data_IF_033079261858
#
_entry.id   IF_033079261858
#
_cell.length_a   1.000
_cell.length_b   1.000
_cell.length_c   1.000
_cell.angle_alpha   90.00
_cell.angle_beta   90.00
_cell.angle_gamma   90.00
#
_symmetry.space_group_name_H-M   'P 1'
#
loop_
_entity.id
_entity.type
_entity.pdbx_description
1 polymer ?
#
# COMPACT_ATOMS: atom_id res chain seq x y z
N UNK A 1 -8.65 13.80 45.07
CA UNK A 1 -8.57 15.46 44.51
C UNK A 1 -7.40 14.92 43.74
N UNK A 2 -7.55 15.82 42.54
CA UNK A 2 -7.08 16.14 41.68
C UNK A 2 -5.27 15.03 40.38
N UNK A 3 -6.43 14.17 39.90
CA UNK A 3 -6.69 15.04 38.45
C UNK A 3 -4.64 15.50 37.90
N UNK A 4 -3.83 14.60 37.50
CA UNK A 4 -2.62 14.86 36.44
C UNK A 4 -3.32 15.47 35.70
N UNK A 5 -2.80 16.89 35.07
CA UNK A 5 -3.30 17.23 34.05
C UNK A 5 -2.19 17.49 32.78
N UNK A 6 -3.05 16.54 31.60
CA UNK A 6 -1.95 16.16 30.62
C UNK A 6 -2.14 18.09 29.99
N UNK A 7 -0.97 18.19 29.03
CA UNK A 7 -1.57 19.00 27.94
C UNK A 7 0.25 19.84 27.64
N UNK A 8 0.52 19.92 26.51
CA UNK A 8 0.74 20.56 25.23
C UNK A 8 0.23 19.29 24.07
N UNK A 9 -0.76 19.07 23.68
CA UNK A 9 -0.95 18.45 22.35
C UNK A 9 -1.59 19.29 21.11
N UNK A 10 -1.46 20.59 21.62
CA UNK A 10 -2.07 22.07 20.80
C UNK A 10 -1.11 22.20 20.06
N UNK A 11 0.24 22.40 19.88
CA UNK A 11 1.09 23.14 19.18
C UNK A 11 1.04 22.66 17.87
N UNK A 12 0.38 21.45 17.53
CA UNK A 12 0.65 21.02 16.05
C UNK A 12 -0.66 21.43 15.37
N UNK A 13 -1.55 20.90 15.73
CA UNK A 13 -3.03 20.64 15.49
C UNK A 13 -3.50 22.18 14.77
N UNK A 14 -2.84 23.30 15.98
CA UNK A 14 -3.30 24.53 15.79
C UNK A 14 -2.53 25.23 14.18
N UNK A 15 -1.34 24.71 14.68
CA UNK A 15 -0.36 25.02 13.22
C UNK A 15 -0.39 24.36 11.95
N UNK A 16 -1.03 23.55 11.69
CA UNK A 16 -1.73 22.61 10.69
C UNK A 16 -2.64 23.24 10.12
N UNK A 17 -3.84 23.36 10.82
CA UNK A 17 -4.99 24.26 10.64
C UNK A 17 -5.44 25.63 10.18
N UNK A 18 -4.02 26.47 10.96
CA UNK A 18 -3.60 27.86 10.35
C UNK A 18 -3.28 27.79 9.07
N UNK A 19 -2.67 26.86 8.57
CA UNK A 19 -1.62 26.45 7.21
C UNK A 19 -2.68 26.53 6.12
N UNK A 20 -3.64 25.21 6.42
CA UNK A 20 -4.65 24.90 5.69
C UNK A 20 -5.59 25.86 5.62
N UNK A 21 -5.67 27.05 6.18
CA UNK A 21 -6.52 27.91 6.37
C UNK A 21 -6.12 29.54 5.03
N UNK A 22 -4.63 29.36 5.46
CA UNK A 22 -3.73 30.35 4.88
C UNK A 22 -3.60 29.42 3.26
N UNK A 23 -3.93 28.49 3.16
CA UNK A 23 -3.39 27.59 2.09
C UNK A 23 -5.42 27.74 1.14
N UNK A 24 -6.00 28.21 1.64
CA UNK A 24 -7.75 28.29 1.52
C UNK A 24 -7.91 29.48 1.31
N UNK A 25 -6.92 31.05 1.87
CA UNK A 25 -7.37 31.78 1.75
C UNK A 25 -6.47 31.92 0.57
N UNK A 26 -5.63 31.88 0.26
CA UNK A 26 -4.83 31.93 -1.33
C UNK A 26 -5.51 31.64 -2.22
N UNK A 27 -6.49 30.38 -2.14
CA UNK A 27 -7.14 29.81 -2.73
C UNK A 27 -8.48 31.00 -3.53
N UNK A 28 -8.95 30.92 -2.49
CA UNK A 28 -10.00 32.17 -2.94
C UNK A 28 -9.43 33.56 -3.74
N UNK A 29 -8.35 33.93 -3.23
CA UNK A 29 -7.92 35.45 -4.05
C UNK A 29 -6.77 34.60 -4.72
N UNK A 30 -7.01 34.14 -5.86
CA UNK A 30 -6.15 33.60 -7.00
C UNK A 30 -4.84 33.64 -6.72
N UNK A 31 -4.60 33.52 -5.84
CA UNK A 31 -2.74 33.95 -5.80
C UNK A 31 -2.00 32.41 -5.52
N UNK A 32 -2.72 31.33 -5.87
CA UNK A 32 -2.36 30.37 -5.64
C UNK A 32 -0.76 29.76 -5.92
N UNK A 33 -0.59 30.67 -7.18
CA UNK A 33 1.12 30.08 -7.60
C UNK A 33 1.74 30.47 -6.67
N UNK A 34 1.56 30.92 -5.94
CA UNK A 34 2.53 31.21 -4.35
C UNK A 34 2.80 29.58 -3.99
N UNK A 35 1.44 28.86 -3.65
CA UNK A 35 1.43 27.72 -2.63
C UNK A 35 2.52 26.59 -3.69
N UNK A 36 3.78 25.99 -3.56
CA UNK A 36 4.49 25.33 -4.11
C UNK A 36 4.55 24.17 -3.04
N UNK A 37 3.94 22.88 -3.89
CA UNK A 37 3.77 21.54 -3.18
C UNK A 37 4.85 21.36 -1.73
N UNK A 38 5.83 21.92 -1.74
CA UNK A 38 7.16 22.08 -0.47
C UNK A 38 6.03 22.43 0.36
N UNK A 39 4.89 23.38 0.57
CA UNK A 39 4.40 23.45 1.75
C UNK A 39 3.52 22.46 2.03
N UNK A 40 2.65 21.69 0.86
CA UNK A 40 1.88 20.53 1.58
C UNK A 40 2.93 19.72 2.21
N UNK A 41 4.29 19.37 1.49
CA UNK A 41 4.70 18.30 2.68
C UNK A 41 5.44 18.51 3.97
N UNK A 42 5.38 20.18 4.00
CA UNK A 42 5.64 20.29 5.16
C UNK A 42 4.46 20.58 6.28
N UNK A 43 3.31 20.36 6.12
CA UNK A 43 2.12 19.94 6.38
C UNK A 43 1.85 18.56 6.79
N UNK A 44 2.17 17.82 5.92
CA UNK A 44 2.19 16.53 5.70
C UNK A 44 2.91 16.00 6.75
N UNK A 45 4.45 16.32 6.71
CA UNK A 45 5.35 16.31 7.99
C UNK A 45 4.85 16.71 9.74
N UNK A 46 4.21 16.93 9.67
CA UNK A 46 3.84 17.90 11.35
C UNK A 46 2.55 16.98 11.47
N UNK A 47 1.80 16.30 10.86
CA UNK A 47 0.46 15.65 11.24
C UNK A 47 1.12 13.96 11.66
N UNK A 48 0.82 13.87 13.11
CA UNK A 48 0.69 12.36 13.88
C UNK A 48 -0.36 11.99 14.54
N UNK A 49 -1.32 12.52 14.34
CA UNK A 49 -2.87 12.23 14.56
C UNK A 49 -4.04 11.84 13.99
N UNK A 50 -5.20 11.73 13.68
CA UNK A 50 -6.34 11.16 12.95
C UNK A 50 -6.85 12.76 12.70
N UNK A 51 -6.80 13.45 13.77
CA UNK A 51 -7.55 14.74 13.39
C UNK A 51 -6.78 15.77 12.21
N UNK A 52 -5.33 15.52 12.26
CA UNK A 52 -4.29 16.49 11.79
C UNK A 52 -3.96 15.51 10.05
N UNK A 53 -4.17 14.50 10.12
CA UNK A 53 -4.38 13.74 9.00
C UNK A 53 -5.87 14.21 8.09
N UNK A 54 -6.93 14.63 8.77
CA UNK A 54 -8.21 15.04 7.74
C UNK A 54 -7.46 16.36 7.44
N UNK A 55 -7.17 16.85 8.34
CA UNK A 55 -6.43 18.73 8.00
C UNK A 55 -5.62 18.39 6.59
N UNK A 56 -4.17 17.20 6.44
CA UNK A 56 -3.57 16.65 5.51
C UNK A 56 -4.16 16.62 4.26
N UNK A 57 -5.68 15.93 4.31
CA UNK A 57 -6.23 15.32 2.91
C UNK A 57 -6.93 16.87 2.71
N UNK A 58 -7.69 17.45 3.55
CA UNK A 58 -8.13 18.92 3.29
C UNK A 58 -7.01 19.56 2.13
N UNK A 59 -5.88 19.93 2.75
CA UNK A 59 -4.97 20.78 1.80
C UNK A 59 -4.49 19.75 0.69
N UNK A 60 -4.81 18.32 0.22
CA UNK A 60 -4.29 17.33 -0.48
C UNK A 60 -5.66 18.06 -1.52
N UNK A 61 -6.84 17.94 -1.23
CA UNK A 61 -7.87 18.12 -2.15
C UNK A 61 -8.13 19.94 -2.30
N UNK A 62 -7.59 20.58 -1.95
CA UNK A 62 -7.45 22.16 -2.03
C UNK A 62 -6.25 22.11 -3.60
N UNK A 63 -4.95 21.16 -3.02
CA UNK A 63 -3.95 21.24 -4.18
C UNK A 63 -4.60 20.50 -5.80
N UNK A 64 -5.31 19.93 -5.56
CA UNK A 64 -6.62 19.20 -6.23
C UNK A 64 -7.20 20.03 -7.60
N UNK A 65 -8.13 20.40 -6.28
CA UNK A 65 -8.97 21.54 -6.95
C UNK A 65 -8.27 22.64 -7.56
N UNK A 66 -7.72 23.05 -7.49
CA UNK A 66 -6.75 23.90 -8.19
C UNK A 66 -6.41 23.44 -9.70
N UNK A 67 -6.67 22.23 -10.07
CA UNK A 67 -5.64 21.57 -10.91
C UNK A 67 -4.11 21.19 -11.44
N UNK A 68 -4.00 21.04 -10.10
CA UNK A 68 -2.31 20.80 -9.59
C UNK A 68 -2.21 19.49 -9.48
N UNK A 69 -1.49 18.10 -9.98
CA UNK A 69 -1.51 17.11 -9.63
C UNK A 69 -0.16 16.79 -8.57
N UNK A 70 -0.63 15.56 -8.31
CA UNK A 70 0.97 15.36 -7.28
C UNK A 70 2.09 15.01 -7.86
N UNK A 71 3.43 15.07 -7.73
CA UNK A 71 4.52 14.70 -8.18
C UNK A 71 4.45 13.13 -7.57
N UNK A 72 5.22 11.79 -8.23
CA UNK A 72 5.40 10.62 -7.70
C UNK A 72 6.24 10.59 -6.14
N UNK A 73 6.96 11.88 -5.85
CA UNK A 73 7.64 11.95 -4.45
C UNK A 73 6.60 12.75 -3.61
N UNK A 74 5.32 13.40 -4.44
CA UNK A 74 4.18 13.65 -3.59
C UNK A 74 3.48 12.15 -2.96
N UNK A 75 3.13 11.52 -4.00
CA UNK A 75 2.48 10.48 -3.70
C UNK A 75 2.80 9.84 -2.39
N UNK A 76 4.28 9.55 -2.36
CA UNK A 76 4.91 8.92 -1.78
C UNK A 76 4.72 9.30 -0.45
N UNK A 77 4.97 10.65 0.06
CA UNK A 77 4.79 11.10 1.54
C UNK A 77 3.23 11.39 1.82
N UNK A 78 2.41 11.28 0.80
CA UNK A 78 1.52 11.11 1.22
C UNK A 78 0.49 9.74 1.38
N UNK A 79 1.61 9.23 1.15
CA UNK A 79 1.10 7.63 1.57
C UNK A 79 1.57 7.55 2.95
N UNK A 80 3.01 8.16 2.91
CA UNK A 80 3.92 7.86 4.79
C UNK A 80 3.07 8.92 5.46
N UNK A 81 2.40 9.94 4.95
CA UNK A 81 1.45 10.54 5.97
C UNK A 81 0.53 9.99 6.51
N UNK A 82 -0.31 9.07 5.75
CA UNK A 82 -1.68 7.88 6.40
C UNK A 82 -1.23 6.84 7.07
N UNK A 83 0.10 6.34 6.87
CA UNK A 83 0.94 5.48 7.57
C UNK A 83 1.15 5.75 9.49
N UNK A 84 1.74 6.89 9.27
CA UNK A 84 2.17 7.72 10.01
C UNK A 84 1.00 8.40 11.12
N UNK A 85 -0.02 8.21 10.43
CA UNK A 85 -1.45 9.07 11.46
C UNK A 85 -1.75 7.97 11.99
N UNK A 86 -2.06 6.61 11.63
CA UNK A 86 -2.24 5.00 11.75
C UNK A 86 -3.76 4.86 10.77
N UNK A 87 -3.77 5.56 10.07
CA UNK A 87 -5.13 5.35 9.10
C UNK A 87 -3.87 4.44 7.90
N UNK A 88 -4.12 3.10 8.44
CA UNK A 88 -3.96 1.95 6.92
C UNK A 88 -4.79 1.60 6.43
N UNK A 89 -6.31 1.51 6.70
CA UNK A 89 -7.21 1.24 5.96
C UNK A 89 -7.31 2.75 4.96
N UNK A 90 -7.76 3.72 4.95
CA UNK A 90 -7.14 4.61 4.04
C UNK A 90 -6.07 4.48 3.03
N UNK A 91 -5.03 4.31 3.62
CA UNK A 91 -3.62 4.14 3.08
C UNK A 91 -4.31 2.53 1.91
N UNK A 92 -4.97 1.74 2.21
CA UNK A 92 -5.63 0.62 0.98
C UNK A 92 -6.46 1.66 0.10
N UNK A 93 -7.09 2.31 0.88
CA UNK A 93 -8.24 2.87 -0.10
C UNK A 93 -7.25 4.03 -1.18
N UNK A 94 -6.29 4.77 -0.35
CA UNK A 94 -5.82 5.06 -1.90
C UNK A 94 -5.32 4.47 -2.37
N UNK A 95 -4.67 3.65 -2.18
CA UNK A 95 -4.10 2.76 -2.73
C UNK A 95 -4.98 1.61 -4.14
N UNK A 96 -6.14 1.64 -3.57
CA UNK A 96 -7.26 0.79 -4.30
C UNK A 96 -8.44 1.70 -5.24
N UNK A 97 -8.71 2.54 -4.70
CA UNK A 97 -9.62 4.09 -5.22
C UNK A 97 -9.57 4.78 -6.20
N UNK A 98 -7.50 4.88 -6.37
CA UNK A 98 -7.00 6.09 -7.22
C UNK A 98 -7.72 5.11 -8.98
N UNK A 99 -8.53 4.14 -9.24
CA UNK A 99 -8.91 3.47 -10.30
C UNK A 99 -10.34 2.97 -10.25
N UNK A 100 -10.88 3.58 -9.38
CA UNK A 100 -12.39 3.28 -9.46
C UNK A 100 -13.58 4.34 -9.75
N UNK A 101 -12.58 5.46 -9.87
CA UNK A 101 -13.67 7.02 -10.44
C UNK A 101 -13.42 7.02 -11.85
N UNK A 102 -13.77 5.94 -12.54
CA UNK A 102 -13.95 6.37 -14.03
C UNK A 102 -15.45 6.58 -14.36
N UNK A 103 -16.52 6.34 -13.82
CA UNK A 103 -17.71 6.47 -13.81
C UNK A 103 -18.69 7.45 -13.20
N UNK A 104 -18.03 8.42 -12.23
CA UNK A 104 -18.82 9.48 -11.52
C UNK A 104 -18.02 10.51 -11.42
N UNK A 105 -18.19 11.36 -12.99
CA UNK A 105 -17.60 13.17 -12.81
C UNK A 105 -18.29 13.58 -11.50
N UNK A 106 -17.45 13.91 -10.93
CA UNK A 106 -17.60 14.83 -9.81
C UNK A 106 -16.32 15.90 -9.37
N UNK A 107 -17.05 17.39 -9.40
CA UNK A 107 -15.96 18.52 -9.17
C UNK A 107 -16.66 18.45 -7.98
N UNK A 108 -15.81 18.46 -6.48
CA UNK A 108 -16.08 18.78 -5.40
C UNK A 108 -16.50 19.92 -4.80
N UNK A 109 -18.09 20.04 -4.52
CA UNK A 109 -18.88 20.63 -4.19
C UNK A 109 -18.68 20.97 -2.29
N UNK A 110 -18.33 22.37 -2.49
CA UNK A 110 -18.10 22.56 -0.89
C UNK A 110 -19.55 23.16 -0.31
N UNK A 111 -20.36 22.27 0.67
CA UNK A 111 -20.99 22.43 1.47
C UNK A 111 -20.56 22.70 3.00
N UNK A 112 -20.73 23.99 3.49
CA UNK A 112 -20.53 24.58 5.37
C UNK A 112 -21.50 23.63 5.99
N UNK A 113 -21.00 22.31 6.46
CA UNK A 113 -21.86 21.78 7.13
C UNK A 113 -20.94 20.98 8.22
N UNK A 114 -21.23 21.31 9.62
CA UNK A 114 -20.14 20.13 10.46
C UNK A 114 -20.64 18.73 10.30
N UNK A 115 -19.33 18.01 9.98
CA UNK A 115 -19.29 16.79 9.98
C UNK A 115 -19.07 16.05 8.83
N UNK A 116 -17.77 16.80 8.19
CA UNK A 116 -16.95 16.29 7.44
C UNK A 116 -15.94 15.14 7.77
N UNK A 117 -16.99 13.88 7.85
CA UNK A 117 -16.63 12.52 7.50
C UNK A 117 -15.68 12.94 5.58
N UNK A 118 -14.01 13.12 6.36
CA UNK A 118 -13.30 12.88 5.31
C UNK A 118 -13.30 11.86 3.83
N UNK A 119 -14.19 11.18 3.35
CA UNK A 119 -14.34 10.41 2.87
C UNK A 119 -13.26 10.24 1.21
N UNK A 120 -12.06 9.60 1.34
CA UNK A 120 -11.09 9.64 0.40
C UNK A 120 -12.06 9.45 -0.68
N UNK A 121 -12.22 10.23 -2.26
CA UNK A 121 -12.42 9.85 -3.34
C UNK A 121 -13.43 9.31 -3.70
N UNK A 122 -15.15 10.25 -4.10
CA UNK A 122 -15.77 10.04 -5.01
C UNK A 122 -14.95 10.98 -5.98
N UNK A 123 -14.46 10.78 -7.12
CA UNK A 123 -14.25 11.18 -8.38
C UNK A 123 -12.82 11.92 -9.07
N UNK A 124 -12.10 10.85 -8.93
CA UNK A 124 -10.84 11.16 -9.46
C UNK A 124 -9.70 10.22 -10.12
N UNK A 125 -10.26 9.41 -11.33
CA UNK A 125 -9.67 8.35 -11.74
C UNK A 125 -7.85 8.65 -12.22
N UNK A 126 -7.38 8.82 -11.40
CA UNK A 126 -5.39 9.60 -11.82
C UNK A 126 -5.38 9.81 -10.46
N UNK A 127 -5.29 9.81 -9.39
CA UNK A 127 -4.72 10.53 -8.35
C UNK A 127 -3.81 10.03 -8.16
N UNK A 128 -3.42 8.61 -8.59
CA UNK A 128 -2.21 8.09 -8.37
C UNK A 128 -1.60 7.72 -9.82
N UNK A 129 -0.58 8.49 -11.01
CA UNK A 129 -0.60 8.02 -11.97
C UNK A 129 0.40 7.29 -12.03
N UNK A 130 1.24 7.06 -10.83
CA UNK A 130 2.00 6.20 -10.74
C UNK A 130 2.05 5.04 -9.58
N UNK A 131 2.56 3.95 -9.44
CA UNK A 131 2.42 2.96 -8.12
C UNK A 131 3.09 3.70 -7.20
N UNK A 132 2.95 3.11 -5.79
CA UNK A 132 4.03 3.71 -4.44
C UNK A 132 5.27 2.47 -4.90
N UNK A 133 6.54 3.33 -4.14
CA UNK A 133 7.49 2.63 -4.44
C UNK A 133 6.84 1.28 -3.84
N UNK A 134 7.86 0.24 -4.15
CA UNK A 134 8.49 -1.15 -3.65
C UNK A 134 8.51 -0.73 -1.69
N UNK A 135 9.29 0.44 -1.63
CA UNK A 135 9.68 0.24 0.05
C UNK A 135 8.36 0.48 1.12
N UNK A 136 7.68 1.38 0.00
CA UNK A 136 6.34 1.92 0.71
C UNK A 136 5.23 0.58 1.08
N UNK A 137 5.51 -0.26 0.34
CA UNK A 137 4.57 -1.40 -0.45
C UNK A 137 5.36 -2.33 0.83
N UNK A 138 6.67 -2.54 1.17
CA UNK A 138 6.97 -3.30 2.36
C UNK A 138 6.56 -2.89 3.40
N UNK A 139 7.02 -1.52 3.64
CA UNK A 139 6.08 -0.91 4.97
C UNK A 139 4.82 -1.45 5.39
N UNK A 140 4.28 -0.96 4.53
CA UNK A 140 2.92 -0.97 5.11
C UNK A 140 2.36 -2.84 5.26
N UNK A 141 2.83 -3.38 4.37
CA UNK A 141 2.68 -4.86 4.43
C UNK A 141 3.22 -5.67 5.71
N UNK A 142 4.65 -4.76 5.86
CA UNK A 142 4.92 -5.27 7.41
C UNK A 142 4.05 -4.59 8.86
N UNK A 143 3.85 -3.20 8.18
CA UNK A 143 2.70 -2.91 9.22
C UNK A 143 1.53 -3.68 9.61
N UNK A 144 1.37 -4.40 8.74
CA UNK A 144 -0.37 -5.09 9.12
C UNK A 144 -0.09 -6.53 9.38
N UNK A 145 1.00 -7.39 8.98
CA UNK A 145 1.70 -8.09 9.56
C UNK A 145 2.16 -8.29 11.33
N UNK A 146 2.46 -7.05 11.59
CA UNK A 146 2.60 -6.68 13.25
C UNK A 146 1.89 -6.85 13.66
N UNK A 147 0.70 -6.29 13.50
CA UNK A 147 -0.74 -6.19 13.79
C UNK A 147 -1.67 -7.53 13.67
N UNK A 148 -1.09 -8.68 12.76
CA UNK A 148 -1.94 -9.87 12.40
C UNK A 148 -3.22 -9.72 11.22
N UNK A 149 -3.09 -8.45 10.81
CA UNK A 149 -4.10 -8.47 9.94
C UNK A 149 -3.82 -8.61 8.81
N UNK A 150 -3.83 -10.00 8.47
CA UNK A 150 -3.30 -11.01 7.06
C UNK A 150 -4.58 -10.54 6.34
N UNK A 151 -6.01 -10.61 6.24
CA UNK A 151 -6.94 -9.87 5.35
C UNK A 151 -6.70 -8.60 4.85
N UNK A 152 -5.90 -7.25 5.10
CA UNK A 152 -5.23 -6.34 4.73
C UNK A 152 -4.33 -6.79 3.88
N UNK A 153 -3.52 -7.63 4.29
CA UNK A 153 -2.15 -7.97 3.43
C UNK A 153 -2.53 -8.52 2.22
N UNK A 154 -3.77 -9.24 2.55
CA UNK A 154 -4.62 -9.88 1.30
C UNK A 154 -4.98 -8.45 0.06
N UNK A 155 -5.89 -7.82 0.65
CA UNK A 155 -6.22 -6.46 0.31
C UNK A 155 -4.92 -5.59 -0.74
N UNK A 156 -3.84 -5.62 -0.18
CA UNK A 156 -2.78 -4.82 -0.62
C UNK A 156 -2.21 -5.85 -1.54
N UNK A 157 -1.86 -7.02 -2.14
CA UNK A 157 -1.52 -7.95 -2.76
C UNK A 157 -2.59 -7.54 -4.23
N UNK A 158 -3.41 -7.92 -3.66
CA UNK A 158 -4.66 -7.95 -4.39
C UNK A 158 -4.60 -6.70 -5.25
N UNK A 159 -4.58 -5.29 -4.77
CA UNK A 159 -4.37 -4.08 -5.04
C UNK A 159 -3.38 -3.88 -6.27
N UNK A 160 -2.31 -4.43 -5.72
CA UNK A 160 -0.69 -4.43 -6.23
C UNK A 160 -1.08 -4.97 -7.69
N UNK A 161 -1.95 -5.90 -7.81
CA UNK A 161 -1.57 -7.06 -8.51
C UNK A 161 -2.76 -6.82 -9.83
N UNK A 162 -3.85 -6.13 -9.28
CA UNK A 162 -5.30 -5.97 -10.56
C UNK A 162 -5.07 -5.16 -11.09
N UNK A 163 -4.36 -3.51 -9.94
CA UNK A 163 -4.35 -2.42 -10.74
C UNK A 163 -2.83 -2.00 -11.38
N UNK A 164 -1.85 -2.41 -10.83
CA UNK A 164 -0.68 -1.64 -10.87
C UNK A 164 0.42 -2.82 -11.52
N UNK A 165 -0.05 -4.14 -11.67
CA UNK A 165 0.68 -5.26 -11.98
C UNK A 165 2.70 -4.91 -11.67
N UNK A 166 2.59 -4.70 -10.21
CA UNK A 166 3.98 -4.77 -10.21
C UNK A 166 4.58 -5.78 -9.82
N UNK A 167 5.83 -5.68 -10.49
CA UNK A 167 6.71 -7.07 -10.16
C UNK A 167 7.45 -6.81 -8.54
N UNK A 168 6.83 -7.43 -8.01
CA UNK A 168 7.04 -7.88 -6.09
C UNK A 168 8.43 -8.37 -6.31
N UNK A 169 9.13 -8.35 -5.29
CA UNK A 169 10.20 -8.79 -4.48
C UNK A 169 9.71 -10.16 -4.08
N UNK A 170 10.71 -10.88 -4.06
CA UNK A 170 10.93 -12.25 -3.61
C UNK A 170 10.74 -11.67 -2.05
N UNK A 171 11.43 -11.01 -1.06
CA UNK A 171 11.27 -11.17 0.03
C UNK A 171 9.46 -10.54 0.42
N UNK A 172 8.92 -10.05 -0.31
CA UNK A 172 7.67 -9.07 -0.22
C UNK A 172 6.65 -10.19 -0.78
N UNK A 173 6.78 -11.21 -1.69
CA UNK A 173 5.94 -12.61 -1.76
C UNK A 173 6.00 -13.35 -1.22
N UNK A 174 7.56 -13.52 -0.13
CA UNK A 174 7.37 -14.46 0.82
C UNK A 174 6.69 -14.02 1.88
N UNK A 175 6.57 -13.04 2.22
CA UNK A 175 5.51 -12.40 3.53
C UNK A 175 4.23 -12.35 3.22
N UNK A 176 3.96 -11.91 2.06
CA UNK A 176 2.41 -12.20 1.51
C UNK A 176 1.86 -13.52 1.68
N UNK A 177 2.84 -14.88 0.75
CA UNK A 177 2.67 -16.17 1.22
C UNK A 177 2.48 -16.87 2.91
N UNK A 178 3.04 -16.20 3.85
CA UNK A 178 3.49 -16.41 4.80
C UNK A 178 2.05 -15.75 5.40
N UNK A 179 1.44 -14.90 5.01
CA UNK A 179 0.17 -14.02 5.97
C UNK A 179 -0.90 -14.83 4.70
N UNK A 180 -0.95 -15.47 4.35
CA UNK A 180 -2.13 -16.00 3.53
C UNK A 180 -2.05 -17.24 4.13
N UNK A 181 -1.31 -18.06 4.78
CA UNK A 181 -1.37 -19.44 5.14
C UNK A 181 -2.00 -19.07 6.31
N UNK A 182 -1.65 -17.72 7.35
CA UNK A 182 -2.78 -17.48 8.24
C UNK A 182 -4.07 -16.76 8.60
N UNK A 183 -4.70 -17.07 7.35
CA UNK A 183 -5.71 -16.43 7.33
C UNK A 183 -6.55 -17.39 7.36
N UNK A 184 -8.09 -17.60 7.75
CA UNK A 184 -9.20 -18.51 8.56
C UNK A 184 -9.49 -18.94 7.29
N UNK A 185 -10.13 -18.84 6.29
CA UNK A 185 -10.18 -18.73 4.98
C UNK A 185 -9.41 -19.85 3.83
N UNK A 186 -9.68 -20.97 3.39
CA UNK A 186 -8.93 -21.13 2.37
C UNK A 186 -7.50 -20.44 2.27
N UNK A 187 -6.69 -21.05 3.52
CA UNK A 187 -4.98 -20.36 3.11
C UNK A 187 -4.21 -20.67 2.49
N UNK A 188 -4.69 -22.12 1.83
CA UNK A 188 -3.79 -22.86 1.17
C UNK A 188 -3.51 -22.15 -0.38
N UNK A 189 -5.34 -22.09 -0.68
CA UNK A 189 -5.59 -21.81 -2.07
C UNK A 189 -5.39 -20.61 -2.29
N UNK A 190 -5.08 -19.47 -1.07
CA UNK A 190 -4.93 -18.32 -1.06
C UNK A 190 -3.66 -17.91 -1.43
N UNK A 191 -2.34 -18.23 -0.40
CA UNK A 191 -1.28 -18.54 -0.40
C UNK A 191 -0.84 -19.48 -1.96
N UNK A 192 -1.16 -20.42 -2.25
CA UNK A 192 -0.87 -20.84 -3.86
C UNK A 192 -1.37 -19.71 -4.52
N UNK A 193 -2.00 -19.10 -4.75
CA UNK A 193 -2.38 -17.66 -5.54
C UNK A 193 -1.06 -16.57 -5.57
N UNK A 194 -0.95 -16.29 -4.45
CA UNK A 194 0.41 -15.61 -4.29
C UNK A 194 1.50 -16.21 -4.92
N UNK A 195 1.61 -17.77 -4.54
CA UNK A 195 2.80 -18.27 -4.77
C UNK A 195 3.06 -18.41 -6.63
N UNK A 196 1.99 -18.96 -7.29
CA UNK A 196 2.08 -18.85 -8.86
C UNK A 196 1.68 -18.07 -9.84
N UNK A 197 1.46 -16.68 -8.84
CA UNK A 197 1.60 -15.26 -9.65
C UNK A 197 3.26 -14.56 -9.61
N UNK A 198 3.91 -15.35 -8.31
CA UNK A 198 5.54 -15.31 -8.44
C UNK A 198 5.93 -15.36 -9.49
N UNK A 199 5.82 -16.67 -10.43
CA UNK A 199 6.28 -17.64 -11.12
C UNK A 199 5.36 -17.08 -12.81
N UNK A 200 4.13 -16.31 -12.26
CA UNK A 200 3.78 -15.56 -13.26
C UNK A 200 4.89 -14.12 -13.94
N UNK A 201 5.15 -13.55 -12.49
CA UNK A 201 5.87 -12.42 -12.34
C UNK A 201 7.17 -12.42 -12.90
N UNK A 202 7.94 -13.71 -13.14
CA UNK A 202 9.23 -14.64 -13.39
C UNK A 202 9.70 -13.91 -12.37
N UNK A 203 9.34 -14.03 -10.78
CA UNK A 203 10.29 -13.23 -9.58
C UNK A 203 10.32 -15.17 -8.76
N UNK A 204 12.04 -15.45 -8.87
CA UNK A 204 12.33 -16.50 -8.08
C UNK A 204 12.35 -16.31 -6.54
N UNK A 205 11.97 -17.69 -6.41
CA UNK A 205 11.52 -17.69 -4.97
C UNK A 205 12.82 -18.28 -4.07
N UNK A 206 13.33 -18.06 -2.45
CA UNK A 206 14.18 -18.63 -2.40
C UNK A 206 13.28 -19.95 -1.42
N UNK A 207 14.55 -21.10 -1.14
CA UNK A 207 13.96 -22.84 -1.43
C UNK A 207 13.00 -22.75 0.18
N UNK A 208 13.10 -21.78 1.03
CA UNK A 208 12.52 -21.84 2.16
C UNK A 208 10.92 -21.42 1.97
N UNK A 209 10.85 -20.85 0.92
CA UNK A 209 9.53 -20.50 0.56
C UNK A 209 8.54 -21.75 -0.08
N UNK A 210 9.70 -22.35 -0.30
CA UNK A 210 9.02 -24.04 -1.02
C UNK A 210 8.71 -24.99 -0.22
N UNK A 211 9.58 -25.25 0.52
CA UNK A 211 9.52 -26.39 1.40
C UNK A 211 8.27 -25.58 2.67
N UNK A 212 8.07 -24.15 3.02
CA UNK A 212 6.96 -23.81 3.75
C UNK A 212 5.63 -23.96 3.32
N UNK A 213 5.95 -23.99 1.92
CA UNK A 213 4.68 -24.49 0.71
C UNK A 213 4.19 -25.83 0.69
N UNK A 214 5.77 -26.95 0.84
CA UNK A 214 5.37 -27.93 0.90
C UNK A 214 4.61 -28.53 2.16
N UNK A 215 5.59 -27.99 2.75
CA UNK A 215 4.99 -28.27 4.46
C UNK A 215 3.48 -27.41 4.83
N UNK A 216 2.96 -26.47 4.80
CA UNK A 216 1.47 -26.51 4.88
C UNK A 216 0.54 -27.34 3.77
N UNK A 217 0.75 -28.12 2.59
CA UNK A 217 0.08 -28.68 1.51
C UNK A 217 0.25 -29.84 2.64
N UNK A 218 1.26 -30.22 2.74
CA UNK A 218 1.26 -31.62 3.21
C UNK A 218 0.48 -31.86 5.06
N UNK A 219 0.37 -30.75 5.57
CA UNK A 219 -0.68 -30.70 6.66
C UNK A 219 -2.23 -30.26 6.55
N UNK A 220 -2.61 -29.45 5.39
CA UNK A 220 -3.71 -29.51 5.22
C UNK A 220 -4.44 -30.56 4.31
N UNK A 221 -3.88 -31.56 3.69
CA UNK A 221 -3.70 -32.94 2.91
C UNK A 221 -4.33 -33.83 4.14
N UNK A 222 -4.00 -33.42 5.45
CA UNK A 222 -4.23 -34.65 6.50
C UNK A 222 -5.60 -34.18 7.07
N UNK A 223 -5.85 -33.07 7.02
CA UNK A 223 -7.18 -32.30 7.99
C UNK A 223 -8.27 -32.50 6.71
N UNK A 224 -8.20 -31.62 5.36
CA UNK A 224 -9.12 -31.68 4.70
C UNK A 224 -9.64 -32.75 3.52
N UNK A 225 -10.67 -33.72 4.17
CA UNK A 225 -10.69 -35.04 3.25
C UNK A 225 -11.67 -34.38 2.17
N UNK A 226 -10.96 -35.18 1.02
CA UNK A 226 -12.00 -34.97 -0.26
C UNK A 226 -11.17 -33.66 -1.40
N UNK A 227 -9.97 -33.24 -0.98
CA UNK A 227 -8.94 -32.22 -1.94
C UNK A 227 -7.76 -32.90 -2.19
N UNK A 228 -7.41 -34.10 -2.08
CA UNK A 228 -6.64 -34.90 -2.25
C UNK A 228 -5.77 -34.55 -3.65
N UNK A 229 -6.58 -34.90 -4.67
CA UNK A 229 -5.91 -34.03 -5.97
C UNK A 229 -5.53 -33.16 -6.53
N UNK A 230 -6.23 -31.93 -5.76
CA UNK A 230 -5.74 -30.67 -5.94
C UNK A 230 -4.55 -30.52 -5.07
N UNK A 231 -4.38 -31.38 -4.19
CA UNK A 231 -3.02 -31.28 -3.23
C UNK A 231 -1.88 -31.60 -3.66
N UNK A 232 -2.15 -33.11 -4.20
CA UNK A 232 -1.15 -33.73 -5.21
C UNK A 232 -0.76 -32.93 -6.24
N UNK A 233 -1.41 -32.00 -6.62
CA UNK A 233 -1.36 -31.20 -8.36
C UNK A 233 -0.55 -30.02 -7.60
N UNK A 234 -0.49 -29.65 -6.73
CA UNK A 234 -0.25 -28.20 -5.97
C UNK A 234 1.04 -28.55 -5.35
N UNK A 235 1.21 -29.67 -4.99
CA UNK A 235 2.50 -30.36 -4.61
C UNK A 235 3.43 -30.53 -5.44
N UNK A 236 3.09 -31.13 -6.49
CA UNK A 236 4.11 -31.55 -7.92
C UNK A 236 4.48 -30.12 -8.41
N UNK A 237 3.77 -29.07 -8.63
CA UNK A 237 3.39 -27.91 -9.09
C UNK A 237 5.31 -26.92 -8.41
N UNK A 238 4.66 -26.96 -7.04
CA UNK A 238 5.80 -26.76 -5.57
C UNK A 238 7.02 -27.26 -5.95
N UNK A 239 7.17 -29.17 -6.00
CA UNK A 239 8.41 -29.09 -5.56
C UNK A 239 9.04 -29.48 -7.39
N UNK A 240 8.66 -29.22 -8.48
CA UNK A 240 8.86 -28.70 -10.00
C UNK A 240 9.78 -27.54 -10.00
N UNK A 241 8.98 -26.67 -8.82
CA UNK A 241 9.47 -25.13 -8.96
C UNK A 241 10.66 -24.96 -7.75
N UNK A 242 10.79 -25.35 -7.34
CA UNK A 242 12.16 -25.60 -5.99
C UNK A 242 13.18 -26.32 -6.93
N UNK A 243 13.06 -27.83 -7.65
CA UNK A 243 14.06 -28.18 -8.34
C UNK A 243 14.51 -27.54 -9.20
N UNK A 244 13.65 -26.39 -10.43
CA UNK A 244 14.32 -25.13 -11.39
C UNK A 244 15.07 -24.18 -10.63
N UNK A 245 13.92 -23.97 -9.76
CA UNK A 245 15.04 -22.32 -8.99
C UNK A 245 16.01 -22.32 -8.52
N UNK A 246 16.22 -23.73 -7.73
CA UNK A 246 16.99 -24.22 -6.45
C UNK A 246 18.20 -24.84 -6.59
N UNK A 247 18.09 -25.84 -7.97
CA UNK A 247 19.06 -26.73 -7.89
C UNK A 247 20.39 -26.82 -9.20
N UNK A 248 19.83 -25.17 -9.72
CA UNK A 248 21.15 -24.28 -11.22
C UNK A 248 21.40 -23.19 -10.55
N UNK A 249 22.42 -23.65 -9.27
CA UNK A 249 23.22 -22.34 -9.04
C UNK A 249 24.25 -21.53 -10.46
N UNK A 250 24.47 -21.93 -11.35
CA UNK A 250 25.39 -22.01 -12.26
C UNK A 250 24.97 -21.02 -13.54
N UNK A 251 23.79 -20.26 -13.96
CA UNK A 251 23.18 -19.75 -14.90
C UNK A 251 22.87 -17.97 -14.80
N UNK A 252 23.60 -17.53 -13.36
CA UNK A 252 23.05 -16.14 -13.45
C UNK A 252 23.90 -15.47 -12.62
N UNK A 253 25.19 -15.50 -12.98
CA UNK A 253 26.16 -14.78 -12.82
C UNK A 253 26.87 -14.39 -14.28
N UNK A 254 26.43 -13.23 -15.14
CA UNK A 254 26.68 -12.72 -16.55
C UNK A 254 25.80 -11.67 -16.84
N UNK A 255 25.80 -10.50 -17.26
CA UNK A 255 25.02 -9.76 -18.18
C UNK A 255 24.08 -8.69 -16.99
N UNK A 256 24.81 -7.44 -17.22
CA UNK A 256 25.32 -6.95 -18.32
C UNK A 256 26.30 -5.92 -17.23
N UNK A 257 27.81 -5.82 -17.39
CA UNK A 257 28.66 -4.92 -16.99
C UNK A 257 29.32 -4.72 -19.14
N UNK A 258 27.89 -3.48 -18.91
CA UNK A 258 29.19 -2.92 -20.12
C UNK A 258 29.73 -1.25 -19.34
N UNK A 259 30.93 -1.89 -19.01
CA UNK A 259 31.83 -0.93 -18.80
C UNK A 259 32.96 -1.32 -20.28
N UNK A 260 32.69 -0.30 -21.27
CA UNK A 260 33.63 -0.04 -22.80
C UNK A 260 33.18 1.35 -22.64
N UNK A 261 33.79 2.80 -22.98
CA UNK A 261 35.29 2.84 -22.79
C UNK A 261 35.00 4.44 -22.66
N UNK A 262 36.36 4.93 -22.16
CA UNK A 262 36.77 6.41 -22.03
C UNK A 262 35.70 7.50 -21.93
#
# INVERSE_FOLDING_TARGET
>A
MAIFRGVPRLSNLGKVSQYVERVADLGKKNLLFRVDIKHLYSIWQLCKSHEEYQLGLIAVNHFYNFGRQLSPEGSNKLFALSMRCGELEESIKAATEAVDAVNTGCLIQWDQGSDCEVTLLEGASDWLRKPPDMDLIYVLISAFISRRDYTSVKRVFKAVRSHWQLKLTSTIYRLCIESMLCLEERPIEEALLVYCDSAIMGTILPAEVHHLMLDAIRSAMKKEQGKDELYASASSTVYWRLMHECRHPASYGRAYVHSTDI
#
